data_IF_461747253861
#
_entry.id   IF_461747253861
#
_cell.length_a   1.000
_cell.length_b   1.000
_cell.length_c   1.000
_cell.angle_alpha   90.00
_cell.angle_beta   90.00
_cell.angle_gamma   90.00
#
_symmetry.space_group_name_H-M   'P 1'
#
loop_
_entity.id
_entity.type
_entity.pdbx_description
1 polymer ?
#
# COMPACT_ATOMS: atom_id res chain seq x y z
N UNK A 1 35.84 -39.37 3.28
CA UNK A 1 36.09 -37.98 3.72
C UNK A 1 35.65 -37.28 2.27
N UNK A 2 34.25 -37.25 1.72
CA UNK A 2 33.57 -36.62 1.04
C UNK A 2 33.18 -35.10 1.27
N UNK A 3 33.81 -34.04 0.80
CA UNK A 3 33.98 -32.36 1.39
C UNK A 3 32.69 -32.20 0.64
N UNK A 4 31.96 -31.69 1.22
CA UNK A 4 30.35 -30.52 0.96
C UNK A 4 30.68 -29.71 0.00
N UNK A 5 31.32 -29.64 -0.83
CA UNK A 5 31.36 -28.53 -2.07
C UNK A 5 30.74 -28.73 -3.01
N UNK A 6 29.58 -30.03 -3.51
CA UNK A 6 28.87 -30.35 -4.34
C UNK A 6 27.47 -29.82 -4.12
N UNK A 7 26.73 -29.48 -3.31
CA UNK A 7 25.55 -29.44 -3.62
C UNK A 7 24.70 -27.75 -3.56
N UNK A 8 25.94 -26.93 -3.96
CA UNK A 8 25.87 -25.97 -4.68
C UNK A 8 25.30 -25.41 -6.17
N UNK A 9 24.25 -26.20 -6.54
CA UNK A 9 24.45 -26.38 -8.08
C UNK A 9 23.91 -24.72 -8.49
N UNK A 10 24.38 -24.28 -10.07
CA UNK A 10 24.45 -23.06 -10.08
C UNK A 10 22.94 -22.86 -10.55
N UNK A 11 22.14 -22.12 -9.90
CA UNK A 11 20.97 -21.11 -9.80
C UNK A 11 21.37 -20.20 -11.43
N UNK A 12 21.33 -20.32 -12.59
CA UNK A 12 21.26 -19.62 -13.39
C UNK A 12 20.85 -17.90 -12.94
N UNK A 13 21.86 -17.09 -12.69
CA UNK A 13 21.67 -15.76 -13.17
C UNK A 13 20.22 -15.31 -13.55
N UNK A 14 19.90 -15.88 -14.51
CA UNK A 14 18.25 -15.74 -15.13
C UNK A 14 17.05 -15.33 -14.30
N UNK A 15 17.37 -16.44 -12.87
CA UNK A 15 16.53 -16.64 -11.94
C UNK A 15 16.78 -15.64 -10.73
N UNK A 16 17.59 -15.03 -10.49
CA UNK A 16 17.87 -14.34 -9.92
C UNK A 16 17.32 -12.77 -10.74
N UNK A 17 17.68 -12.31 -11.48
CA UNK A 17 17.41 -11.42 -12.74
C UNK A 17 16.21 -11.40 -12.53
N UNK A 18 15.47 -12.44 -12.95
CA UNK A 18 14.10 -12.49 -13.14
C UNK A 18 13.07 -11.96 -11.64
N UNK A 19 13.49 -12.60 -10.95
CA UNK A 19 12.87 -12.28 -9.69
C UNK A 19 13.30 -11.10 -9.18
N UNK A 20 14.27 -10.52 -9.09
CA UNK A 20 14.83 -8.88 -8.58
C UNK A 20 13.82 -7.83 -10.14
N UNK A 21 13.43 -7.40 -11.13
CA UNK A 21 13.30 -7.22 -11.76
C UNK A 21 11.62 -7.53 -11.84
N UNK A 22 11.40 -8.74 -11.65
CA UNK A 22 9.27 -8.97 -11.35
C UNK A 22 9.48 -8.26 -10.27
N UNK A 23 10.05 -7.97 -8.87
CA UNK A 23 9.92 -7.08 -7.61
C UNK A 23 10.16 -5.52 -7.95
N UNK A 24 10.19 -5.28 -9.25
CA UNK A 24 10.77 -3.76 -9.24
C UNK A 24 10.07 -3.02 -10.33
N UNK A 25 8.78 -3.60 -10.97
CA UNK A 25 7.90 -2.90 -11.62
C UNK A 25 6.71 -2.22 -10.48
N UNK A 26 6.72 -0.81 -10.01
CA UNK A 26 6.01 -0.17 -9.63
C UNK A 26 4.42 -0.19 -10.26
N UNK A 27 3.65 -1.49 -10.48
CA UNK A 27 2.60 -1.42 -10.98
C UNK A 27 1.99 -0.11 -10.79
N UNK A 28 2.13 0.84 -9.43
CA UNK A 28 1.56 2.29 -9.48
C UNK A 28 2.36 3.40 -9.30
N UNK A 29 3.22 3.36 -9.95
CA UNK A 29 4.26 4.63 -9.69
C UNK A 29 5.40 4.62 -8.32
N UNK A 30 5.48 5.64 -7.82
CA UNK A 30 6.59 5.48 -6.31
C UNK A 30 6.30 4.64 -5.61
N UNK A 31 7.23 3.99 -5.33
CA UNK A 31 7.35 3.11 -3.98
C UNK A 31 7.17 4.03 -2.99
N UNK A 32 6.60 4.81 -2.14
CA UNK A 32 6.41 5.05 -1.01
C UNK A 32 6.52 4.94 0.12
N UNK A 33 7.29 5.44 0.82
CA UNK A 33 8.43 4.93 2.22
C UNK A 33 6.67 5.29 3.20
N UNK A 34 6.94 4.03 4.47
CA UNK A 34 5.87 4.31 5.23
C UNK A 34 5.15 5.96 5.82
N UNK A 35 6.36 7.02 5.63
CA UNK A 35 5.68 8.26 6.19
C UNK A 35 5.31 8.52 4.75
N UNK A 36 5.69 8.34 3.54
CA UNK A 36 4.64 9.06 2.62
C UNK A 36 3.20 8.63 2.42
N UNK A 37 3.34 7.53 2.33
CA UNK A 37 1.74 6.69 2.52
C UNK A 37 1.38 7.67 3.82
N UNK A 38 1.52 7.57 4.82
CA UNK A 38 0.84 8.46 6.09
C UNK A 38 0.04 9.34 5.78
N UNK A 39 1.28 10.47 4.90
CA UNK A 39 0.98 11.68 4.51
C UNK A 39 -0.16 11.80 3.30
N UNK A 40 0.04 11.02 2.73
CA UNK A 40 -0.76 10.98 1.45
C UNK A 40 -2.27 10.43 1.35
N UNK A 41 -2.75 9.47 2.21
CA UNK A 41 -3.83 9.26 3.12
C UNK A 41 -4.07 10.33 3.98
N UNK A 42 -3.62 10.64 4.70
CA UNK A 42 -3.37 12.23 5.58
C UNK A 42 -4.57 13.10 4.32
N UNK A 43 -4.06 13.24 3.54
CA UNK A 43 -4.79 14.43 2.50
C UNK A 43 -5.75 13.80 1.56
N UNK A 44 -5.93 12.65 1.33
CA UNK A 44 -6.60 11.71 1.23
C UNK A 44 -8.37 11.96 1.72
N UNK A 45 -7.60 12.08 3.54
CA UNK A 45 -9.10 12.20 4.39
C UNK A 45 -9.62 13.82 4.50
N UNK A 46 -8.89 14.36 3.49
CA UNK A 46 -9.19 15.93 3.78
C UNK A 46 -10.72 16.41 2.47
N UNK A 47 -11.41 16.89 2.80
CA UNK A 47 -12.13 17.69 1.62
C UNK A 47 -11.42 18.53 1.43
N UNK A 48 -11.04 18.95 -0.01
CA UNK A 48 -10.34 20.11 -0.77
C UNK A 48 -9.18 20.06 -0.43
N UNK A 49 -8.04 21.15 -0.28
CA UNK A 49 -6.73 21.48 0.00
C UNK A 49 -6.69 21.36 0.91
N UNK A 50 -5.39 20.84 1.06
CA UNK A 50 -4.55 20.76 2.44
C UNK A 50 -3.31 21.42 2.63
N UNK A 51 -3.02 22.68 3.59
CA UNK A 51 -1.50 23.35 3.75
C UNK A 51 -0.31 22.62 4.61
N UNK A 52 0.78 22.86 3.95
CA UNK A 52 2.08 22.18 4.08
C UNK A 52 2.29 22.58 5.93
N UNK A 53 1.61 23.30 6.69
CA UNK A 53 1.70 23.94 8.11
C UNK A 53 0.75 22.77 9.40
N UNK A 54 -0.11 22.36 8.11
CA UNK A 54 -1.33 21.54 8.13
C UNK A 54 -0.57 19.62 8.72
N UNK A 55 -0.18 19.66 7.42
CA UNK A 55 0.33 18.18 7.66
C UNK A 55 1.60 18.16 8.99
N UNK A 56 2.06 18.96 8.47
CA UNK A 56 3.74 19.23 9.38
C UNK A 56 2.94 19.49 11.18
N UNK A 57 1.83 20.35 11.08
CA UNK A 57 1.76 19.90 12.23
C UNK A 57 1.10 18.17 13.32
N UNK A 58 0.25 18.04 12.05
CA UNK A 58 -0.58 16.68 12.13
C UNK A 58 0.57 15.44 12.71
N UNK A 59 1.29 16.05 12.02
CA UNK A 59 2.79 14.70 12.27
C UNK A 59 4.10 15.00 12.93
N UNK A 60 4.07 16.03 13.78
CA UNK A 60 4.80 16.66 14.39
C UNK A 60 6.20 17.00 13.68
N UNK A 61 6.17 16.90 12.48
CA UNK A 61 7.08 17.22 11.93
C UNK A 61 7.68 18.64 11.04
N UNK A 62 8.74 19.06 11.01
CA UNK A 62 8.98 19.90 10.29
C UNK A 62 8.50 20.54 8.62
N UNK A 63 8.12 21.57 8.83
CA UNK A 63 7.32 22.02 7.17
C UNK A 63 8.14 22.25 5.89
N UNK A 64 9.78 21.64 6.16
CA UNK A 64 10.40 21.95 4.74
C UNK A 64 10.32 20.18 4.74
N UNK A 65 10.18 19.05 5.70
CA UNK A 65 10.22 17.87 5.47
C UNK A 65 9.10 17.83 4.52
N UNK A 66 7.87 18.28 4.83
CA UNK A 66 6.59 18.17 4.15
C UNK A 66 6.51 18.64 2.93
N UNK A 67 7.44 19.89 3.06
CA UNK A 67 7.65 20.86 1.29
C UNK A 67 8.40 19.77 0.50
N UNK A 68 9.34 18.97 0.86
CA UNK A 68 10.40 17.98 0.01
C UNK A 68 9.71 17.18 -0.32
N UNK A 69 8.68 16.28 0.43
CA UNK A 69 7.73 15.17 -0.08
C UNK A 69 6.60 15.88 -1.10
N UNK A 70 5.68 16.80 -0.54
CA UNK A 70 4.74 17.07 -1.39
C UNK A 70 5.39 17.72 -3.04
N UNK A 71 6.74 18.02 -2.92
CA UNK A 71 7.04 18.23 -4.60
C UNK A 71 7.71 16.69 -4.92
N UNK A 72 7.95 15.86 -4.69
CA UNK A 72 8.23 14.38 -4.79
C UNK A 72 6.39 14.21 -4.95
N UNK A 73 5.60 13.72 -4.75
CA UNK A 73 4.25 13.60 -4.71
C UNK A 73 3.87 14.34 -6.09
N UNK A 74 4.66 15.67 -6.15
CA UNK A 74 3.48 16.02 -7.14
C UNK A 74 4.59 15.95 -8.46
N UNK A 75 5.89 15.51 -8.61
CA UNK A 75 6.41 15.42 -9.73
C UNK A 75 5.88 13.89 -10.32
N UNK A 76 5.36 13.32 -9.39
CA UNK A 76 5.01 11.93 -9.29
C UNK A 76 3.31 12.12 -9.97
N UNK A 77 3.40 13.53 -10.34
CA UNK A 77 1.50 13.75 -10.60
C UNK A 77 0.55 13.23 -9.35
N UNK A 78 0.44 12.93 -8.06
CA UNK A 78 -0.32 12.50 -7.59
C UNK A 78 -1.06 13.78 -7.08
N UNK A 79 -0.44 14.56 -7.06
CA UNK A 79 -0.85 15.92 -6.58
C UNK A 79 -0.65 16.78 -7.19
N UNK A 80 -1.43 18.28 -6.96
CA UNK A 80 -1.67 19.25 -7.33
C UNK A 80 -1.36 20.50 -6.27
N UNK A 81 -0.95 21.64 -6.90
CA UNK A 81 -0.72 22.78 -6.26
C UNK A 81 -1.81 23.94 -6.53
N UNK A 82 -2.71 24.37 -5.27
CA UNK A 82 -3.35 25.16 -5.67
C UNK A 82 -2.96 26.79 -4.87
N UNK A 83 -2.62 27.55 -5.83
CA UNK A 83 -1.86 29.09 -5.40
C UNK A 83 -2.72 29.77 -3.80
N UNK A 84 -1.89 29.74 -3.10
CA UNK A 84 -2.03 30.59 -1.70
C UNK A 84 -3.45 29.39 -0.75
N UNK A 85 -3.93 27.95 -1.55
CA UNK A 85 -4.67 26.97 -0.58
C UNK A 85 -3.84 25.60 0.15
N UNK A 86 -2.76 25.32 -0.87
CA UNK A 86 -1.73 24.27 -0.47
C UNK A 86 -2.00 23.34 -1.62
N UNK A 87 -2.30 22.19 -1.10
CA UNK A 87 -2.32 21.12 -2.25
C UNK A 87 -3.74 20.20 -2.42
N UNK A 88 -4.17 19.67 -3.48
CA UNK A 88 -4.96 18.75 -3.34
C UNK A 88 -4.61 17.26 -4.05
N UNK A 89 -5.28 15.82 -4.13
CA UNK A 89 -5.10 14.94 -4.88
C UNK A 89 -5.78 15.04 -6.98
N UNK A 90 -4.85 14.78 -7.65
CA UNK A 90 -5.35 14.54 -9.05
C UNK A 90 -6.34 13.08 -8.45
N UNK A 91 -6.80 12.98 -9.86
CA UNK A 91 -7.59 12.18 -9.86
C UNK A 91 -6.75 10.29 -9.93
N UNK A 92 -5.48 10.72 -10.39
CA UNK A 92 -4.71 9.86 -10.54
C UNK A 92 -4.10 9.62 -8.70
N UNK A 93 -3.63 10.41 -8.04
CA UNK A 93 -3.71 10.56 -6.50
C UNK A 93 -4.81 9.88 -5.88
N UNK A 94 -6.03 10.23 -5.98
CA UNK A 94 -7.42 9.57 -5.21
C UNK A 94 -7.51 7.75 -5.29
N UNK A 95 -7.23 7.90 -7.21
CA UNK A 95 -7.23 6.20 -7.54
C UNK A 95 -6.04 5.86 -6.16
N UNK A 96 -4.66 5.79 -6.55
CA UNK A 96 -3.52 5.42 -5.89
C UNK A 96 -3.75 5.52 -4.22
N UNK A 97 -4.55 6.56 -3.79
CA UNK A 97 -4.71 6.46 -2.15
C UNK A 97 -6.02 5.90 -1.70
N UNK A 98 -6.97 5.75 -2.64
CA UNK A 98 -8.10 4.65 -1.80
C UNK A 98 -7.32 3.12 -2.13
N UNK A 99 -6.53 3.03 -3.08
CA UNK A 99 -5.61 1.56 -3.34
C UNK A 99 -5.09 1.55 -1.70
N UNK A 100 -4.21 2.66 -1.13
CA UNK A 100 -3.22 2.70 -0.26
C UNK A 100 -4.56 2.26 1.02
N UNK A 101 -5.52 3.12 1.30
CA UNK A 101 -6.67 2.64 2.44
C UNK A 101 -6.84 1.23 2.48
N UNK A 102 -7.57 0.89 0.90
CA UNK A 102 -7.93 -0.55 1.02
C UNK A 102 -6.70 -1.61 1.84
N UNK A 103 -5.65 -1.54 1.58
CA UNK A 103 -4.02 -1.96 1.12
C UNK A 103 -4.03 -2.44 3.28
N UNK A 104 -4.23 -1.15 3.80
CA UNK A 104 -4.32 -0.98 4.83
C UNK A 104 -5.65 -2.04 5.61
N UNK A 105 -6.73 -1.96 5.75
CA UNK A 105 -7.66 -2.55 5.61
C UNK A 105 -7.57 -3.93 5.49
N UNK A 106 -7.41 -4.07 4.45
CA UNK A 106 -7.17 -5.97 4.13
C UNK A 106 -6.17 -6.56 5.06
N UNK A 107 -5.36 -5.79 5.11
CA UNK A 107 -4.03 -6.17 6.13
C UNK A 107 -4.59 -6.40 7.41
N UNK A 108 -5.13 -5.39 8.13
CA UNK A 108 -5.67 -4.97 9.36
C UNK A 108 -6.87 -6.12 9.78
N UNK A 109 -7.46 -6.56 8.79
CA UNK A 109 -8.40 -7.44 9.12
C UNK A 109 -8.41 -8.75 8.93
N UNK A 110 -6.96 -9.15 8.00
CA UNK A 110 -6.30 -10.79 8.58
C UNK A 110 -5.53 -10.55 10.04
N UNK A 111 -5.01 -9.45 10.82
CA UNK A 111 -4.11 -9.58 11.39
C UNK A 111 -5.75 -9.73 13.19
N UNK A 112 -6.67 -9.28 13.04
CA UNK A 112 -7.99 -9.29 13.88
C UNK A 112 -8.43 -10.31 13.96
N UNK A 113 -8.77 -11.05 13.01
CA UNK A 113 -8.78 -12.47 12.68
C UNK A 113 -8.03 -13.23 13.41
N UNK A 114 -6.75 -13.23 13.47
CA UNK A 114 -5.66 -13.84 14.22
C UNK A 114 -5.68 -13.85 15.67
N UNK A 115 -6.52 -12.91 15.96
CA UNK A 115 -6.59 -12.63 17.74
C UNK A 115 -5.85 -11.13 18.06
N UNK A 116 -5.34 -10.41 16.95
CA UNK A 116 -4.81 -8.73 17.55
C UNK A 116 -6.02 -8.02 17.77
N UNK A 117 -5.85 -6.96 18.56
CA UNK A 117 -6.95 -5.95 18.65
C UNK A 117 -7.03 -4.71 17.54
N UNK A 118 -8.24 -4.20 17.39
CA UNK A 118 -8.11 -3.49 16.31
C UNK A 118 -6.99 -2.17 16.21
N UNK A 119 -6.85 -1.87 17.49
CA UNK A 119 -5.69 -0.68 17.64
C UNK A 119 -4.36 -1.42 16.85
N UNK A 120 -3.89 -3.05 18.04
CA UNK A 120 -2.45 -3.60 17.43
C UNK A 120 -2.53 -3.47 15.88
N UNK A 121 -3.58 -4.50 15.05
CA UNK A 121 -3.68 -4.82 14.00
C UNK A 121 -3.15 -3.11 13.10
N UNK A 122 -3.68 -2.36 12.83
CA UNK A 122 -3.44 -0.91 12.44
C UNK A 122 -2.59 -0.43 12.71
N UNK A 123 -1.41 -0.48 14.12
CA UNK A 123 -0.53 -0.28 14.32
C UNK A 123 0.91 -0.94 13.64
N UNK A 124 0.55 -2.26 13.78
CA UNK A 124 1.91 -3.77 13.00
C UNK A 124 1.22 -3.21 11.60
N UNK A 125 0.18 -3.30 10.75
CA UNK A 125 0.42 -2.99 9.48
C UNK A 125 0.39 -2.14 8.76
N UNK A 126 0.71 -0.66 9.54
CA UNK A 126 1.09 0.69 9.47
C UNK A 126 2.84 0.04 8.98
N UNK A 127 3.29 -0.50 9.58
CA UNK A 127 5.09 -0.43 9.97
C UNK A 127 5.31 -1.65 8.19
N UNK A 128 4.83 -1.80 7.97
CA UNK A 128 5.19 -2.81 6.56
C UNK A 128 4.27 -2.74 4.95
N UNK A 129 2.74 -2.31 5.22
CA UNK A 129 1.98 -2.16 4.55
C UNK A 129 2.71 -1.53 3.06
N UNK A 130 3.16 -0.76 3.01
CA UNK A 130 3.93 -0.48 1.40
C UNK A 130 5.12 -1.70 1.21
N UNK A 131 5.17 -2.21 1.31
CA UNK A 131 5.73 -3.50 0.90
C UNK A 131 4.78 -4.56 0.20
N UNK A 132 4.08 -4.04 0.46
CA UNK A 132 2.80 -5.32 -0.04
C UNK A 132 2.24 -4.72 -1.07
N UNK A 133 2.17 -5.27 -2.50
CA UNK A 133 1.63 -5.32 -3.90
C UNK A 133 0.53 -5.23 -3.99
N UNK A 134 0.23 -4.31 -4.70
CA UNK A 134 -1.70 -4.54 -5.26
C UNK A 134 -2.07 -5.89 -5.15
N UNK A 135 -0.83 -6.67 -6.29
CA UNK A 135 -1.64 -8.23 -6.83
C UNK A 135 -1.80 -9.21 -5.59
N UNK A 136 -1.15 -9.04 -4.84
CA UNK A 136 -1.37 -9.22 -3.29
C UNK A 136 -2.30 -9.24 -2.46
N UNK A 137 -2.25 -8.06 -1.91
CA UNK A 137 -3.58 -7.32 -2.07
C UNK A 137 -5.37 -7.76 -2.57
N UNK A 138 -5.00 -7.85 -3.78
CA UNK A 138 -6.51 -7.85 -4.67
C UNK A 138 -6.36 -9.91 -4.25
N UNK A 139 -5.16 -10.23 -4.11
CA UNK A 139 -5.39 -11.86 -4.35
C UNK A 139 -6.63 -12.17 -2.89
N UNK A 140 -5.55 -11.61 -1.79
CA UNK A 140 -6.27 -11.68 -0.01
C UNK A 140 -7.14 -11.26 -0.28
N UNK A 141 -8.25 -10.04 -1.25
CA UNK A 141 -9.03 -9.43 -0.68
C UNK A 141 -10.38 -10.64 -1.78
N UNK A 142 -9.96 -11.32 -2.57
CA UNK A 142 -10.62 -12.24 -3.02
C UNK A 142 -11.21 -13.31 -2.30
N UNK A 143 -9.65 -14.05 -1.68
CA UNK A 143 -9.76 -15.24 -0.85
C UNK A 143 -10.83 -14.73 0.51
N UNK A 144 -10.88 -13.64 0.93
CA UNK A 144 -12.06 -12.89 1.68
C UNK A 144 -13.33 -12.85 1.64
N UNK A 145 -13.73 -13.03 0.24
CA UNK A 145 -15.08 -12.95 -0.45
C UNK A 145 -15.13 -11.23 -0.65
N UNK A 146 -14.12 -10.42 -0.79
CA UNK A 146 -14.52 -9.05 -0.92
C UNK A 146 -15.02 -8.16 0.55
N UNK A 147 -14.38 -7.96 1.65
CA UNK A 147 -15.01 -7.57 2.70
C UNK A 147 -15.45 -6.21 2.44
N UNK A 148 -16.29 -5.96 2.71
CA UNK A 148 -16.76 -4.69 2.68
C UNK A 148 -16.23 -3.51 3.87
N UNK A 149 -16.38 -3.75 4.90
CA UNK A 149 -15.92 -3.11 6.44
C UNK A 149 -14.55 -3.69 6.81
N UNK A 150 -13.52 -3.06 6.88
CA UNK A 150 -12.43 -2.70 7.40
C UNK A 150 -12.76 -2.38 8.89
N UNK A 151 -11.08 -3.02 9.56
CA UNK A 151 -11.33 -2.71 11.31
C UNK A 151 -11.11 -1.16 11.31
N UNK A 152 -10.91 -0.39 10.32
CA UNK A 152 -11.12 1.15 10.72
C UNK A 152 -11.63 2.14 9.55
N UNK A 153 -12.84 1.48 8.63
CA UNK A 153 -13.60 1.68 8.03
C UNK A 153 -14.20 1.15 6.50
N UNK A 154 -14.84 1.30 5.72
CA UNK A 154 -15.70 0.96 4.41
C UNK A 154 -14.42 0.89 3.71
N UNK A 155 -14.37 -0.11 3.17
CA UNK A 155 -13.41 -1.01 1.76
C UNK A 155 -14.08 -0.64 0.59
N UNK A 156 -13.54 -0.13 -0.16
CA UNK A 156 -13.61 0.21 -1.78
C UNK A 156 -12.91 -0.78 -2.19
N UNK A 157 -13.30 -1.59 -3.66
CA UNK A 157 -13.17 -2.32 -4.64
C UNK A 157 -12.97 -1.24 -5.87
N UNK A 158 -12.14 -1.58 -6.58
CA UNK A 158 -11.89 -1.21 -7.76
C UNK A 158 -12.33 -2.52 -9.09
N UNK A 159 -12.82 -1.97 -10.12
CA UNK A 159 -13.14 -3.31 -11.16
C UNK A 159 -11.54 -4.17 -11.35
N UNK A 160 -10.73 -3.92 -11.54
CA UNK A 160 -9.45 -4.85 -11.09
C UNK A 160 -10.11 -6.05 -10.29
N UNK A 161 -10.08 -5.69 -8.98
CA UNK A 161 -10.25 -6.23 -7.88
C UNK A 161 -11.73 -7.47 -8.07
N UNK A 162 -12.18 -6.66 -8.49
CA UNK A 162 -13.68 -7.58 -9.04
C UNK A 162 -13.99 -8.41 -10.38
N UNK A 163 -13.36 -8.05 -11.16
CA UNK A 163 -13.10 -8.23 -12.54
C UNK A 163 -12.70 -9.68 -12.77
N UNK A 164 -12.09 -10.33 -11.83
CA UNK A 164 -11.28 -11.80 -11.89
C UNK A 164 -11.83 -12.59 -10.63
N UNK A 165 -13.29 -12.37 -11.11
CA UNK A 165 -14.35 -13.81 -10.80
C UNK A 165 -14.22 -15.34 -11.39
N UNK A 166 -13.31 -15.45 -11.93
CA UNK A 166 -12.68 -16.44 -12.43
C UNK A 166 -12.00 -17.29 -12.17
N UNK A 167 -11.13 -17.39 -10.72
CA UNK A 167 -9.95 -18.29 -10.08
C UNK A 167 -10.75 -18.91 -9.21
N UNK A 168 -10.42 -20.54 -9.79
CA UNK A 168 -10.86 -21.38 -9.04
C UNK A 168 -10.81 -21.34 -7.71
N UNK A 169 -11.49 -21.73 -6.90
CA UNK A 169 -11.90 -21.88 -5.47
C UNK A 169 -10.87 -22.99 -5.16
N UNK A 170 -9.64 -22.33 -4.41
CA UNK A 170 -8.70 -23.60 -3.60
C UNK A 170 -9.34 -23.84 -2.56
N UNK A 171 -9.65 -25.69 -2.19
CA UNK A 171 -10.37 -25.78 -1.21
C UNK A 171 -9.56 -25.28 -0.07
N UNK A 172 -10.61 -25.28 1.02
CA UNK A 172 -10.44 -24.96 2.00
C UNK A 172 -9.28 -25.83 3.08
N UNK A 173 -8.14 -25.43 3.32
CA UNK A 173 -7.02 -26.15 3.91
C UNK A 173 -7.13 -26.15 5.28
N UNK A 174 -7.67 -26.01 5.91
CA UNK A 174 -8.27 -25.84 7.03
C UNK A 174 -9.47 -26.69 7.68
N UNK A 175 -9.61 -27.57 7.58
CA UNK A 175 -10.80 -28.58 8.08
C UNK A 175 -10.09 -28.65 9.53
#
# INVERSE_FOLDING_TARGET
MQTASQIFGVIPNLILDYIIISCMEPEYGLALSHKKVEYFKYIFGRTGTVRTNEIASAFAVDPSTITKTLAELSAAGYITHVPYHGVCLTDTGKHHAEFLVKRHRILSLIFVRYGLSDEQACREVSRFESLVTKEAIDTLCRAMGHPRNGVCGEITHDDGCISDAGLKKHGSMYD
#
